data_IF_735163356878
#
_entry.id   IF_735163356878
#
_cell.length_a   1.000
_cell.length_b   1.000
_cell.length_c   1.000
_cell.angle_alpha   90.00
_cell.angle_beta   90.00
_cell.angle_gamma   90.00
#
_symmetry.space_group_name_H-M   'P 1'
#
loop_
_entity.id
_entity.type
_entity.pdbx_description
1 polymer ?
#
# COMPACT_ATOMS: atom_id res chain seq x y z
N UNK A 1 -33.51 -29.57 -11.13
CA UNK A 1 -32.77 -30.37 -10.46
C UNK A 1 -31.48 -29.53 -9.36
N UNK A 2 -31.53 -29.73 -8.43
CA UNK A 2 -31.09 -27.92 -7.61
C UNK A 2 -29.77 -28.73 -7.37
N UNK A 3 -28.52 -28.25 -8.19
CA UNK A 3 -26.84 -28.13 -7.95
C UNK A 3 -26.56 -27.31 -7.03
N UNK A 4 -26.53 -27.22 -5.52
CA UNK A 4 -26.35 -26.51 -4.56
C UNK A 4 -24.77 -27.30 -4.73
N UNK A 5 -23.50 -26.93 -5.38
CA UNK A 5 -22.50 -26.75 -4.88
C UNK A 5 -21.53 -26.06 -3.64
N UNK A 6 -21.83 -26.47 -2.55
CA UNK A 6 -21.69 -26.30 -1.23
C UNK A 6 -19.85 -25.61 -1.05
N UNK A 7 -20.27 -24.19 -1.20
CA UNK A 7 -18.84 -22.99 -1.18
C UNK A 7 -18.27 -23.47 0.21
N UNK A 8 -16.64 -23.44 0.24
CA UNK A 8 -16.03 -23.61 1.31
C UNK A 8 -16.08 -22.54 2.21
N UNK A 9 -17.23 -22.74 3.12
CA UNK A 9 -17.46 -21.89 4.40
C UNK A 9 -15.75 -22.48 5.20
N UNK A 10 -14.43 -22.43 5.05
CA UNK A 10 -13.84 -22.82 6.05
C UNK A 10 -14.00 -21.78 7.42
N UNK A 11 -14.20 -21.86 7.96
CA UNK A 11 -14.17 -20.90 9.22
C UNK A 11 -13.03 -20.88 10.20
N UNK A 12 -12.27 -19.97 9.44
CA UNK A 12 -10.75 -20.25 9.82
C UNK A 12 -10.80 -18.82 10.61
N UNK A 13 -10.91 -19.84 12.34
CA UNK A 13 -10.54 -18.41 13.46
C UNK A 13 -9.33 -18.23 13.36
N UNK A 14 -9.19 -16.92 13.55
CA UNK A 14 -8.15 -15.89 13.53
C UNK A 14 -8.67 -15.50 14.81
N UNK A 15 -7.49 -14.87 15.98
CA UNK A 15 -7.39 -14.61 17.32
C UNK A 15 -6.60 -13.25 17.24
N UNK A 16 -6.35 -12.97 16.03
CA UNK A 16 -5.32 -11.68 16.09
C UNK A 16 -6.60 -9.86 16.47
N UNK A 17 -5.96 -9.16 16.45
CA UNK A 17 -6.34 -7.97 16.89
C UNK A 17 -7.00 -7.37 15.50
N UNK A 18 -7.92 -7.07 15.45
CA UNK A 18 -8.30 -6.00 13.86
C UNK A 18 -7.06 -5.06 13.63
N UNK A 19 -6.30 -4.87 12.36
CA UNK A 19 -5.60 -3.84 12.62
C UNK A 19 -4.18 -3.74 12.42
N UNK A 20 -3.55 -5.11 13.17
CA UNK A 20 -2.43 -5.76 13.60
C UNK A 20 -1.80 -6.33 11.77
N UNK A 21 -0.40 -6.40 12.02
CA UNK A 21 0.37 -6.49 10.86
C UNK A 21 -0.04 -8.25 10.95
N UNK A 22 -0.10 -9.15 11.73
CA UNK A 22 -0.33 -10.26 11.59
C UNK A 22 -2.14 -10.94 11.25
N UNK A 23 -2.65 -9.59 12.04
CA UNK A 23 -4.27 -9.94 10.78
C UNK A 23 -4.14 -9.53 9.82
N UNK A 24 -3.35 -8.62 9.15
CA UNK A 24 -2.96 -8.04 7.41
C UNK A 24 -2.65 -9.44 6.70
N UNK A 25 -1.81 -10.27 7.28
CA UNK A 25 -0.80 -11.39 6.64
C UNK A 25 -1.45 -12.16 6.77
N UNK A 26 -2.67 -12.88 7.74
CA UNK A 26 -3.36 -13.95 7.57
C UNK A 26 -4.60 -13.71 6.70
N UNK A 27 -5.13 -12.02 6.38
CA UNK A 27 -6.07 -12.21 5.46
C UNK A 27 -5.36 -12.27 3.99
N UNK A 28 -4.15 -11.90 3.81
CA UNK A 28 -3.22 -12.19 2.70
C UNK A 28 -3.54 -13.56 1.85
N UNK A 29 -2.64 -14.38 3.54
CA UNK A 29 -2.29 -15.82 3.24
C UNK A 29 -3.71 -16.76 2.74
N UNK A 30 -5.02 -16.17 3.60
CA UNK A 30 -6.04 -17.14 4.07
C UNK A 30 -6.91 -16.77 2.57
N UNK A 31 -6.91 -15.69 2.10
CA UNK A 31 -7.86 -15.48 1.14
C UNK A 31 -6.77 -14.66 -0.47
N UNK A 32 -5.73 -15.30 -0.53
CA UNK A 32 -4.61 -15.43 -1.37
C UNK A 32 -4.75 -15.15 -3.40
N UNK A 33 -5.83 -16.61 -3.14
CA UNK A 33 -7.06 -16.54 -4.60
C UNK A 33 -8.55 -15.75 -4.01
N UNK A 34 -8.11 -15.14 -5.72
CA UNK A 34 -9.40 -14.47 -5.93
C UNK A 34 -10.61 -15.52 -6.61
N UNK A 35 -11.98 -15.14 -6.60
CA UNK A 35 -13.33 -15.18 -7.09
C UNK A 35 -13.58 -14.11 -7.72
N UNK A 36 -13.87 -14.05 -9.25
CA UNK A 36 -14.12 -12.83 -9.67
C UNK A 36 -15.54 -12.52 -10.05
N UNK A 37 -16.50 -12.51 -8.87
CA UNK A 37 -17.48 -12.19 -8.59
C UNK A 37 -17.82 -11.39 -7.99
N UNK A 38 -19.01 -10.79 -7.65
CA UNK A 38 -19.92 -9.86 -6.40
C UNK A 38 -20.78 -10.35 -5.66
N UNK A 39 -19.93 -9.83 -4.57
CA UNK A 39 -21.30 -10.20 -3.51
C UNK A 39 -21.58 -8.95 -3.14
N UNK A 40 -22.64 -8.83 -2.13
CA UNK A 40 -23.34 -7.97 -1.60
C UNK A 40 -23.16 -7.73 -0.08
N UNK A 41 -22.55 -6.88 0.14
CA UNK A 41 -21.81 -6.83 1.63
C UNK A 41 -23.22 -6.26 2.31
N UNK A 42 -23.31 -6.49 3.84
CA UNK A 42 -23.96 -6.26 5.20
C UNK A 42 -24.16 -4.64 4.82
N UNK A 43 -25.54 -4.09 4.85
CA UNK A 43 -25.64 -2.63 5.17
C UNK A 43 -25.16 -2.10 6.35
N UNK A 44 -24.86 -3.06 7.25
CA UNK A 44 -24.30 -2.47 8.59
C UNK A 44 -22.75 -1.92 8.55
N UNK A 45 -21.92 -2.09 7.65
CA UNK A 45 -20.47 -1.78 7.18
C UNK A 45 -20.93 -0.54 6.73
N UNK A 46 -21.60 0.00 6.63
CA UNK A 46 -21.47 1.39 5.75
C UNK A 46 -21.37 2.44 7.15
N UNK A 47 -21.50 2.79 8.26
CA UNK A 47 -21.22 3.47 8.80
C UNK A 47 -19.89 3.66 9.35
N UNK A 48 -19.10 1.96 9.19
CA UNK A 48 -17.12 2.11 9.18
C UNK A 48 -16.77 2.66 7.78
N UNK A 49 -17.60 2.82 6.35
CA UNK A 49 -17.13 2.95 4.94
C UNK A 49 -17.03 4.81 5.64
N UNK A 50 -17.98 5.26 6.06
CA UNK A 50 -18.18 6.78 6.54
C UNK A 50 -16.97 6.99 7.30
N UNK A 51 -16.88 6.66 8.21
CA UNK A 51 -15.65 6.74 9.22
C UNK A 51 -14.43 7.00 8.40
N UNK A 52 -14.30 5.43 7.68
CA UNK A 52 -13.08 5.48 6.65
C UNK A 52 -12.94 6.63 5.88
N UNK A 53 -13.60 7.09 5.43
CA UNK A 53 -13.88 7.96 4.53
C UNK A 53 -13.31 9.57 5.14
N UNK A 54 -13.71 9.74 6.33
CA UNK A 54 -13.59 10.69 7.09
C UNK A 54 -11.98 10.62 7.40
N UNK A 55 -11.20 9.51 8.10
CA UNK A 55 -10.21 9.40 8.32
C UNK A 55 -9.12 9.68 7.51
N UNK A 56 -9.83 9.05 5.81
CA UNK A 56 -8.42 8.97 4.94
C UNK A 56 -8.72 11.07 4.40
N UNK A 57 -9.52 11.43 4.85
CA UNK A 57 -9.40 13.36 4.64
C UNK A 57 -8.58 13.28 5.17
N UNK A 58 -8.94 13.63 6.72
CA UNK A 58 -8.29 14.18 7.78
C UNK A 58 -6.86 13.44 7.39
N UNK A 59 -6.50 11.91 7.21
CA UNK A 59 -4.91 11.84 6.95
C UNK A 59 -4.00 12.87 6.17
N UNK A 60 -4.85 13.05 4.90
CA UNK A 60 -4.69 13.84 3.52
C UNK A 60 -4.17 15.55 3.78
N UNK A 61 -5.47 16.04 4.69
CA UNK A 61 -4.81 16.89 5.34
C UNK A 61 -3.88 17.26 6.48
N UNK A 62 -3.34 16.37 7.26
CA UNK A 62 -1.94 15.93 8.39
C UNK A 62 -0.97 16.24 6.78
N UNK A 63 -0.94 15.35 5.71
CA UNK A 63 0.39 15.08 5.12
C UNK A 63 0.42 16.74 4.45
N UNK A 64 -0.42 17.20 4.27
CA UNK A 64 -0.53 18.61 3.06
C UNK A 64 0.03 19.70 4.59
N UNK A 65 -0.43 19.32 5.39
CA UNK A 65 0.06 20.36 6.67
C UNK A 65 1.44 20.20 7.13
N UNK A 66 2.03 18.51 6.90
CA UNK A 66 3.59 18.22 7.27
C UNK A 66 4.56 18.69 5.98
N UNK A 67 3.63 17.97 5.24
CA UNK A 67 4.60 19.02 3.08
C UNK A 67 4.43 20.46 3.57
N UNK A 68 3.79 21.46 3.96
CA UNK A 68 4.02 22.71 4.38
C UNK A 68 5.43 23.29 5.58
N UNK A 69 5.46 22.36 6.37
CA UNK A 69 6.21 22.86 7.72
C UNK A 69 8.04 21.95 6.81
N UNK A 70 7.79 20.71 6.25
CA UNK A 70 8.80 20.69 5.32
C UNK A 70 9.80 21.29 4.54
N UNK A 71 8.77 22.13 3.67
CA UNK A 71 9.00 23.18 2.90
C UNK A 71 9.70 24.21 3.11
N UNK A 72 8.87 24.66 4.53
CA UNK A 72 9.39 25.83 5.10
C UNK A 72 10.77 25.53 5.56
N UNK A 73 11.18 24.42 6.15
CA UNK A 73 12.48 23.69 6.80
C UNK A 73 13.14 24.11 5.56
N UNK A 74 12.94 23.00 4.18
CA UNK A 74 14.40 23.46 3.11
C UNK A 74 14.51 24.75 2.55
N UNK A 75 13.47 25.30 2.52
CA UNK A 75 13.71 26.62 2.17
C UNK A 75 14.51 27.38 2.45
N UNK A 76 14.75 27.34 4.28
CA UNK A 76 15.95 27.95 4.93
C UNK A 76 17.32 27.22 4.34
N UNK A 77 16.94 25.77 3.98
CA UNK A 77 17.92 24.76 3.90
C UNK A 77 18.71 24.81 2.77
N UNK A 78 18.00 25.44 1.65
CA UNK A 78 18.57 25.82 0.39
C UNK A 78 19.59 24.69 -0.20
N UNK A 79 20.73 24.74 -0.88
CA UNK A 79 21.46 23.82 -1.05
C UNK A 79 22.21 23.28 0.38
N UNK A 80 21.99 23.66 1.49
CA UNK A 80 22.58 22.95 2.79
C UNK A 80 22.22 21.74 3.02
N UNK A 81 22.96 20.38 3.16
CA UNK A 81 22.85 19.01 3.46
C UNK A 81 21.80 19.20 5.01
N UNK A 82 22.62 19.52 6.00
CA UNK A 82 22.53 19.54 7.18
C UNK A 82 22.34 20.61 7.74
N UNK A 83 20.85 20.96 8.68
CA UNK A 83 20.79 21.69 9.64
C UNK A 83 20.73 21.14 10.90
N UNK A 84 20.70 22.08 11.74
CA UNK A 84 20.54 22.30 13.02
C UNK A 84 19.65 23.32 13.65
N UNK A 85 18.72 22.59 14.17
CA UNK A 85 17.42 23.30 15.50
C UNK A 85 17.50 22.71 16.88
N UNK A 86 18.04 23.71 17.29
CA UNK A 86 18.61 23.36 18.85
C UNK A 86 19.38 21.91 19.04
N UNK A 87 18.10 20.84 19.77
CA UNK A 87 18.93 19.68 19.83
C UNK A 87 18.58 18.29 18.81
N UNK A 88 17.94 19.42 17.56
CA UNK A 88 17.29 18.48 16.32
C UNK A 88 18.45 18.58 15.16
N UNK A 89 18.94 17.39 14.20
CA UNK A 89 19.51 17.88 13.63
C UNK A 89 18.53 17.14 12.12
N UNK A 90 18.69 17.92 11.86
CA UNK A 90 18.12 17.80 10.09
C UNK A 90 19.15 17.51 8.55
N UNK A 91 18.44 16.24 8.23
CA UNK A 91 19.27 16.22 7.00
C UNK A 91 18.65 16.16 5.61
N UNK A 92 18.93 16.84 4.38
CA UNK A 92 18.12 17.12 3.05
C UNK A 92 19.63 16.91 2.52
N UNK A 93 20.10 15.26 2.02
CA UNK A 93 21.06 15.10 1.17
C UNK A 93 20.60 14.65 -0.31
N UNK A 94 21.84 15.11 -1.38
CA UNK A 94 21.29 14.52 -2.59
C UNK A 94 22.00 13.29 -2.81
N UNK A 95 20.62 12.63 -3.53
CA UNK A 95 20.28 11.38 -3.32
C UNK A 95 20.82 10.61 -5.12
N UNK A 96 21.90 10.04 -5.49
CA UNK A 96 22.37 9.57 -6.47
C UNK A 96 21.23 8.13 -6.30
N UNK A 97 20.51 7.75 -7.14
CA UNK A 97 20.00 6.65 -7.65
C UNK A 97 20.51 5.64 -8.79
N UNK A 98 21.05 5.24 -8.61
CA UNK A 98 21.07 4.47 -10.14
C UNK A 98 20.00 3.15 -10.35
N UNK A 99 18.92 2.84 -11.73
CA UNK A 99 18.16 2.10 -12.01
C UNK A 99 18.55 1.20 -12.95
N UNK A 100 18.17 -0.30 -12.81
CA UNK A 100 18.55 -0.89 -14.09
C UNK A 100 17.19 -0.49 -14.90
N UNK A 101 17.49 -0.48 -16.68
CA UNK A 101 16.37 0.03 -17.70
C UNK A 101 16.04 -0.76 -18.11
N UNK A 102 14.56 -1.80 -17.41
CA UNK A 102 14.79 -3.17 -17.60
C UNK A 102 13.51 -2.91 -19.10
N UNK A 103 12.91 -1.59 -19.18
CA UNK A 103 12.63 -1.38 -20.36
C UNK A 103 13.02 -1.37 -21.67
N UNK A 104 14.64 -1.07 -21.57
CA UNK A 104 15.75 -1.10 -22.34
C UNK A 104 16.06 -2.43 -22.82
N UNK A 105 16.20 -3.39 -21.80
CA UNK A 105 16.80 -4.32 -21.77
C UNK A 105 15.54 -5.16 -22.48
N UNK A 106 14.00 -4.95 -22.31
CA UNK A 106 13.32 -5.83 -23.46
C UNK A 106 12.67 -5.46 -24.68
N UNK A 107 13.57 -4.10 -25.22
CA UNK A 107 13.59 -4.00 -26.49
C UNK A 107 14.61 -4.34 -27.03
N UNK A 108 16.09 -4.35 -26.12
CA UNK A 108 17.38 -5.03 -27.14
C UNK A 108 16.98 -6.16 -26.90
N UNK A 109 17.23 -6.71 -25.48
CA UNK A 109 17.40 -8.20 -25.66
C UNK A 109 16.05 -8.97 -25.03
N UNK A 110 14.75 -9.23 -25.49
CA UNK A 110 14.01 -9.90 -25.07
C UNK A 110 13.98 -11.22 -24.39
N UNK A 111 14.97 -11.95 -24.84
CA UNK A 111 15.34 -13.75 -24.59
C UNK A 111 15.81 -13.30 -23.02
N UNK A 112 16.90 -12.58 -22.54
CA UNK A 112 17.22 -12.28 -21.53
C UNK A 112 16.34 -11.89 -20.64
N UNK A 113 15.75 -10.69 -21.20
CA UNK A 113 14.39 -10.32 -20.27
C UNK A 113 13.50 -11.48 -19.96
N UNK A 114 12.88 -12.18 -20.69
CA UNK A 114 12.36 -13.60 -20.35
C UNK A 114 12.86 -14.46 -19.43
N UNK A 115 14.21 -14.19 -19.35
CA UNK A 115 14.83 -15.49 -18.62
C UNK A 115 15.01 -15.03 -17.07
N UNK A 116 14.81 -13.70 -16.89
CA UNK A 116 14.86 -12.97 -15.65
C UNK A 116 12.99 -12.59 -15.17
N UNK A 117 12.72 -13.08 -16.07
CA UNK A 117 10.88 -12.29 -15.68
C UNK A 117 10.44 -13.02 -14.39
N UNK A 118 10.15 -12.40 -13.14
CA UNK A 118 9.46 -13.09 -12.17
C UNK A 118 8.38 -12.72 -12.03
N UNK A 119 7.19 -13.70 -12.31
CA UNK A 119 5.60 -13.30 -12.02
C UNK A 119 5.41 -13.13 -10.63
N UNK A 120 4.91 -12.65 -9.90
CA UNK A 120 3.84 -12.62 -8.47
C UNK A 120 2.72 -11.64 -8.50
N UNK A 121 1.92 -12.80 -8.44
CA UNK A 121 0.15 -12.35 -8.24
C UNK A 121 -0.14 -12.09 -6.43
N UNK A 122 -0.73 -10.44 -6.40
CA UNK A 122 -1.32 -10.11 -5.34
C UNK A 122 -2.48 -9.50 -5.46
N UNK A 123 -3.73 -9.44 -3.93
CA UNK A 123 -4.79 -8.63 -4.25
C UNK A 123 -4.73 -7.55 -3.60
N UNK A 124 -5.37 -6.57 -3.86
CA UNK A 124 -4.81 -5.25 -3.48
C UNK A 124 -6.66 -4.32 -2.93
N UNK A 125 -7.04 -3.90 -2.03
CA UNK A 125 -7.78 -3.17 -1.07
C UNK A 125 -8.08 -2.27 -1.53
N UNK A 126 -9.19 -1.53 -2.13
CA UNK A 126 -9.13 -0.48 -2.75
C UNK A 126 -10.74 0.05 -2.27
N UNK A 127 -11.07 0.76 -1.20
CA UNK A 127 -12.13 1.56 -1.32
C UNK A 127 -12.34 2.85 -2.44
N UNK A 128 -13.43 3.23 -2.97
CA UNK A 128 -13.48 4.21 -4.23
C UNK A 128 -15.16 4.47 -3.50
#
# INVERSE_FOLDING_TARGET
MVGFTKMFKKEVKCDFPFGSKEYGDFLRNTYKDSVDDVIKLDDSLYECILEYDIIVDEIKSLESMKKSIEHRIQSEMREFETGFCRDRKITWKKVVKSSFDSKRLKLDKPDIYNDYLKSSCSRVFRLK
#
